data_IF_496113209754
#
_entry.id   IF_496113209754
#
_cell.length_a   1.000
_cell.length_b   1.000
_cell.length_c   1.000
_cell.angle_alpha   90.00
_cell.angle_beta   90.00
_cell.angle_gamma   90.00
#
_symmetry.space_group_name_H-M   'P 1'
#
loop_
_entity.id
_entity.type
_entity.pdbx_description
1 polymer ?
#
# COMPACT_ATOMS: atom_id res chain seq x y z
N UNK A 1 -4.38 1.00 -23.66
CA UNK A 1 -4.40 1.20 -22.35
C UNK A 1 -5.15 2.71 -22.52
N UNK A 2 -6.03 2.54 -21.51
CA UNK A 2 -6.66 4.29 -21.60
C UNK A 2 -5.73 5.33 -20.26
N UNK A 3 -5.42 6.43 -20.64
CA UNK A 3 -4.65 7.13 -19.74
C UNK A 3 -5.23 7.09 -18.33
N UNK A 4 -6.80 7.01 -18.17
CA UNK A 4 -6.83 7.09 -16.68
C UNK A 4 -6.88 5.22 -16.60
N UNK A 5 -6.74 4.16 -17.05
CA UNK A 5 -6.48 2.85 -16.53
C UNK A 5 -5.02 3.21 -15.92
N UNK A 6 -4.02 3.61 -17.01
CA UNK A 6 -2.37 3.75 -16.56
C UNK A 6 -2.43 4.72 -15.29
N UNK A 7 -2.98 6.00 -14.93
CA UNK A 7 -3.39 6.60 -14.04
C UNK A 7 -3.37 5.81 -12.72
N UNK A 8 -4.52 5.18 -12.68
CA UNK A 8 -5.01 4.25 -11.77
C UNK A 8 -4.16 3.05 -11.35
N UNK A 9 -3.25 2.35 -12.09
CA UNK A 9 -2.36 1.52 -12.09
C UNK A 9 -0.98 2.28 -11.73
N UNK A 10 -0.90 3.35 -11.81
CA UNK A 10 0.44 4.19 -11.21
C UNK A 10 0.18 4.17 -9.89
N UNK A 11 -1.08 4.79 -9.33
CA UNK A 11 -1.35 5.08 -8.31
C UNK A 11 -1.59 3.93 -7.22
N UNK A 12 -2.25 2.58 -7.67
CA UNK A 12 -2.58 1.80 -7.10
C UNK A 12 -0.46 1.16 -6.72
N UNK A 13 0.06 0.76 -7.84
CA UNK A 13 1.67 0.18 -7.46
C UNK A 13 2.06 1.20 -6.48
N UNK A 14 2.41 2.46 -6.79
CA UNK A 14 2.70 3.41 -5.46
C UNK A 14 2.28 3.32 -4.02
N UNK A 15 1.03 3.24 -3.66
CA UNK A 15 0.20 3.04 -2.47
C UNK A 15 0.72 1.73 -2.36
N UNK A 16 0.33 0.83 -2.54
CA UNK A 16 0.92 -1.17 -3.05
C UNK A 16 2.61 -0.78 -2.08
N UNK A 17 3.36 -0.31 -2.82
CA UNK A 17 4.90 -0.34 -2.66
C UNK A 17 5.51 0.87 -1.47
N UNK A 18 4.54 1.97 -1.18
CA UNK A 18 4.74 2.30 0.16
C UNK A 18 4.49 2.06 1.00
N UNK A 19 3.23 1.12 1.25
CA UNK A 19 2.38 0.33 2.20
C UNK A 19 3.34 -1.16 2.44
N UNK A 20 3.96 -1.53 1.59
CA UNK A 20 4.83 -2.69 1.71
C UNK A 20 6.24 -1.94 2.31
N UNK A 21 6.65 -1.06 2.15
CA UNK A 21 7.70 -0.56 2.68
C UNK A 21 7.43 0.07 4.15
N UNK A 22 6.50 0.59 4.64
CA UNK A 22 6.34 1.21 5.87
C UNK A 22 5.71 -0.36 6.76
N UNK A 23 5.17 -1.12 5.81
CA UNK A 23 5.04 -2.70 7.13
C UNK A 23 6.85 -3.08 7.25
N UNK A 24 7.59 -3.28 6.40
CA UNK A 24 8.88 -3.59 5.74
C UNK A 24 9.22 -2.86 7.02
N UNK A 25 9.72 -1.63 7.36
CA UNK A 25 10.27 -0.94 8.35
C UNK A 25 9.87 -1.31 9.88
N UNK A 26 8.20 -0.76 10.06
CA UNK A 26 7.82 -1.25 10.79
C UNK A 26 7.93 -2.42 12.07
N UNK A 27 7.87 -3.28 11.19
CA UNK A 27 8.87 -4.83 11.24
C UNK A 27 10.26 -5.13 11.83
N UNK A 28 10.96 -4.44 11.08
CA UNK A 28 12.35 -4.46 11.60
C UNK A 28 12.77 -3.78 12.71
N UNK A 29 11.87 -2.41 12.61
CA UNK A 29 11.78 -1.62 13.70
C UNK A 29 11.35 -2.07 15.30
N UNK A 30 10.54 -2.71 14.78
CA UNK A 30 9.50 -3.13 16.16
C UNK A 30 10.33 -4.55 16.71
N UNK A 31 11.14 -5.36 15.87
CA UNK A 31 12.03 -6.38 16.11
C UNK A 31 13.13 -5.89 17.16
N UNK A 32 13.75 -4.23 16.36
CA UNK A 32 15.11 -4.22 17.00
C UNK A 32 15.13 -3.48 18.44
N UNK A 33 14.26 -2.80 18.64
CA UNK A 33 13.45 -2.23 19.66
C UNK A 33 13.06 -2.98 21.12
N UNK A 34 12.57 -3.91 20.70
CA UNK A 34 11.69 -5.35 21.50
C UNK A 34 11.99 -5.33 23.07
N UNK A 35 13.42 -4.54 23.39
CA UNK A 35 13.56 -4.90 25.04
C UNK A 35 13.09 -3.16 25.57
N UNK A 36 12.60 -2.23 24.60
CA UNK A 36 12.32 -0.56 24.52
C UNK A 36 11.21 -0.10 23.78
N UNK A 37 9.47 -0.58 24.44
CA UNK A 37 8.67 -0.85 23.35
C UNK A 37 7.92 0.65 22.93
N UNK A 38 8.22 1.33 24.11
CA UNK A 38 8.06 3.05 24.60
C UNK A 38 9.50 3.79 23.20
N UNK A 39 10.09 3.52 23.52
CA UNK A 39 11.06 4.02 22.07
C UNK A 39 10.60 4.04 20.42
N UNK A 40 9.60 3.30 20.24
CA UNK A 40 9.55 2.71 18.85
C UNK A 40 7.93 2.98 18.81
N UNK A 41 7.24 4.00 18.69
CA UNK A 41 6.46 4.72 18.46
C UNK A 41 6.55 4.29 16.77
N UNK A 42 6.99 5.14 16.28
CA UNK A 42 7.12 5.09 14.60
C UNK A 42 6.67 3.55 14.39
N UNK A 43 7.44 2.74 14.62
CA UNK A 43 7.44 1.17 14.05
C UNK A 43 5.89 0.45 14.72
N UNK A 44 5.06 1.35 15.81
CA UNK A 44 3.58 0.63 16.16
C UNK A 44 3.02 1.37 14.72
N UNK A 45 3.46 2.88 14.81
CA UNK A 45 2.27 3.81 13.71
C UNK A 45 2.30 4.19 12.01
N UNK A 46 3.80 2.69 11.80
CA UNK A 46 3.91 1.95 10.58
C UNK A 46 3.50 0.99 10.22
N UNK A 47 3.01 -0.08 11.11
CA UNK A 47 2.93 -1.26 11.35
C UNK A 47 0.86 -1.59 11.61
N UNK A 48 0.51 0.14 11.94
CA UNK A 48 -1.29 0.46 11.60
C UNK A 48 -1.13 0.74 11.01
N UNK A 49 -0.37 1.55 10.30
CA UNK A 49 -0.58 2.59 8.55
C UNK A 49 -0.30 1.82 7.61
N UNK A 50 0.68 0.93 7.72
CA UNK A 50 0.83 -0.18 6.65
C UNK A 50 0.06 -1.01 5.54
N UNK A 51 -1.49 -1.43 6.53
CA UNK A 51 -2.16 -2.39 5.86
C UNK A 51 -2.97 -1.59 5.55
N UNK A 52 -3.87 -0.81 5.84
CA UNK A 52 -4.42 1.11 5.03
C UNK A 52 -3.99 1.18 3.81
N UNK A 53 -2.86 1.64 3.78
CA UNK A 53 -1.90 2.14 2.66
C UNK A 53 -1.97 1.30 1.24
N UNK A 54 -1.43 -0.28 1.60
CA UNK A 54 -1.95 -1.37 1.21
C UNK A 54 -3.32 -1.64 0.38
N UNK A 55 -4.05 -1.78 1.35
CA UNK A 55 -5.54 -1.66 1.16
C UNK A 55 -6.15 -0.68 0.18
N UNK A 56 -6.08 0.74 0.41
CA UNK A 56 -6.19 1.22 -0.59
C UNK A 56 -5.61 1.12 -1.51
N UNK A 57 -4.48 1.02 -1.88
CA UNK A 57 -3.50 1.07 -3.17
C UNK A 57 -4.25 -0.49 -3.68
N UNK A 58 -5.27 -1.39 -3.55
CA UNK A 58 -5.33 -2.61 -3.98
C UNK A 58 -6.88 -2.14 -4.44
N UNK A 59 -7.31 -1.20 -3.70
CA UNK A 59 -8.76 -0.61 -4.16
C UNK A 59 -8.26 0.07 -5.59
N UNK A 60 -7.46 1.08 -5.13
CA UNK A 60 -6.99 1.77 -7.05
C UNK A 60 -6.72 0.81 -8.12
N UNK A 61 -6.06 -1.03 -7.50
CA UNK A 61 -6.15 -2.13 -8.84
C UNK A 61 -7.04 -2.55 -9.24
N UNK A 62 -7.95 -2.48 -8.34
CA UNK A 62 -9.30 -3.28 -9.07
C UNK A 62 -10.23 -2.42 -9.60
N UNK A 63 -9.82 -1.33 -9.64
CA UNK A 63 -10.83 -0.05 -10.67
C UNK A 63 -10.14 0.01 -11.53
N UNK A 64 -8.48 -0.11 -11.36
CA UNK A 64 -8.16 -0.41 -12.82
C UNK A 64 -8.58 -1.56 -14.02
N UNK A 65 -8.20 -2.50 -13.23
CA UNK A 65 -8.42 -3.99 -13.88
C UNK A 65 -10.33 -3.74 -14.13
N UNK A 66 -11.75 -3.21 -13.06
CA UNK A 66 -12.52 -3.30 -13.87
C UNK A 66 -12.71 -1.85 -15.12
N UNK A 67 -11.66 -1.13 -15.16
CA UNK A 67 -12.03 -0.45 -16.15
C UNK A 67 -11.77 -0.77 -17.34
N UNK A 68 -10.31 -1.53 -16.94
CA UNK A 68 -9.87 -2.15 -18.34
C UNK A 68 -10.76 -2.77 -18.76
N UNK A 69 -11.67 -3.98 -18.23
CA UNK A 69 -12.62 -5.23 -18.92
C UNK A 69 -13.77 -4.56 -19.00
N UNK A 70 -14.33 -3.52 -18.60
CA UNK A 70 -15.56 -2.54 -19.32
C UNK A 70 -15.31 -2.16 -20.65
N UNK A 71 -14.28 -1.15 -20.45
CA UNK A 71 -13.70 -1.06 -22.09
C UNK A 71 -13.51 -1.82 -22.75
N UNK A 72 -12.93 -3.18 -22.49
CA UNK A 72 -12.79 -4.47 -23.39
C UNK A 72 -14.40 -4.95 -24.19
N UNK A 73 -15.20 -4.51 -23.08
CA UNK A 73 -16.44 -5.34 -23.45
C UNK A 73 -17.29 -4.29 -24.35
N UNK A 74 -17.21 -3.08 -24.52
CA UNK A 74 -17.57 -2.47 -25.64
C UNK A 74 -16.76 -2.44 -26.70
#
# INVERSE_FOLDING_TARGET
MTPVTKRLTVVAVVLITAGAVLLSVGAIGFRATSDQPDANIGAGFALLAGPYVVGLGLVFAISAVLTHLTTRRR
#
